data_IF_070777418937
#
_entry.id   IF_070777418937
#
_cell.length_a   1.000
_cell.length_b   1.000
_cell.length_c   1.000
_cell.angle_alpha   90.00
_cell.angle_beta   90.00
_cell.angle_gamma   90.00
#
_symmetry.space_group_name_H-M   'P 1'
#
loop_
_entity.id
_entity.type
_entity.pdbx_description
1 polymer ?
#
# COMPACT_ATOMS: atom_id res chain seq x y z
N UNK A 1 -1.24 46.19 -22.72
CA UNK A 1 -2.30 45.11 -22.21
C UNK A 1 -2.31 45.77 -20.74
N UNK A 2 -3.50 45.67 -19.87
CA UNK A 2 -3.75 45.58 -18.89
C UNK A 2 -3.31 44.25 -18.15
N UNK A 3 -3.01 44.42 -16.62
CA UNK A 3 -2.33 43.64 -15.65
C UNK A 3 -3.45 43.46 -14.59
N UNK A 4 -4.23 42.38 -14.42
CA UNK A 4 -4.91 42.06 -13.47
C UNK A 4 -4.40 41.27 -12.49
N UNK A 5 -4.61 41.76 -11.22
CA UNK A 5 -4.44 40.40 -9.84
C UNK A 5 -5.76 40.30 -9.34
N UNK A 6 -5.83 38.84 -8.96
CA UNK A 6 -6.67 38.36 -8.42
C UNK A 6 -6.24 37.22 -7.00
N UNK A 7 -7.06 37.31 -5.99
CA UNK A 7 -6.68 36.81 -5.07
C UNK A 7 -7.84 35.53 -5.13
N UNK A 8 -7.62 34.61 -5.13
CA UNK A 8 -8.46 33.53 -4.28
C UNK A 8 -8.15 33.01 -3.21
N UNK A 9 -8.94 32.51 -2.40
CA UNK A 9 -8.76 32.04 -0.92
C UNK A 9 -9.54 30.85 -0.86
N UNK A 10 -8.98 29.43 -0.49
CA UNK A 10 -9.64 28.73 0.29
C UNK A 10 -9.77 28.59 1.63
N UNK A 11 -10.86 28.53 2.45
CA UNK A 11 -10.76 27.87 3.39
C UNK A 11 -10.51 26.55 3.69
N UNK A 12 -10.18 25.86 5.26
CA UNK A 12 -9.97 24.72 5.48
C UNK A 12 -11.25 23.56 4.91
N UNK A 13 -12.22 24.04 5.36
CA UNK A 13 -13.94 23.38 4.94
C UNK A 13 -13.94 23.05 3.21
N UNK A 14 -13.49 24.20 2.48
CA UNK A 14 -13.51 24.05 0.87
C UNK A 14 -13.02 23.14 0.37
N UNK A 15 -11.44 23.14 1.33
CA UNK A 15 -10.51 21.55 0.68
C UNK A 15 -10.71 20.30 1.01
N UNK A 16 -11.93 20.73 2.01
CA UNK A 16 -12.69 19.15 2.40
C UNK A 16 -13.51 18.35 0.92
N UNK A 17 -13.61 19.32 0.54
CA UNK A 17 -14.68 18.64 -0.96
C UNK A 17 -13.58 18.48 -2.11
N UNK A 18 -12.33 18.63 -2.10
CA UNK A 18 -10.86 18.66 -2.95
C UNK A 18 -11.05 17.14 -2.79
N UNK A 19 -10.56 16.50 -3.82
CA UNK A 19 -9.84 15.31 -4.02
C UNK A 19 -8.66 15.58 -3.74
N UNK A 20 -8.00 14.23 -2.75
CA UNK A 20 -7.14 13.64 -1.47
C UNK A 20 -6.60 12.65 -1.85
N UNK A 21 -5.46 12.48 -1.71
CA UNK A 21 -4.44 11.28 -1.74
C UNK A 21 -3.81 11.23 -0.20
N UNK A 22 -3.82 10.39 0.33
CA UNK A 22 -3.08 10.49 1.54
C UNK A 22 -3.27 11.40 2.55
N UNK A 23 -4.06 12.33 2.35
CA UNK A 23 -4.20 13.53 3.17
C UNK A 23 -5.59 13.41 3.78
N UNK A 24 -5.79 13.42 5.65
CA UNK A 24 -6.93 13.56 6.15
C UNK A 24 -7.23 14.72 6.72
N UNK A 25 -8.65 15.30 6.66
CA UNK A 25 -8.85 16.72 7.90
C UNK A 25 -9.01 16.03 8.81
N UNK A 26 -8.46 16.84 10.05
CA UNK A 26 -8.20 16.72 11.53
C UNK A 26 -8.80 18.67 12.08
N UNK A 27 -9.19 18.04 13.60
CA UNK A 27 -9.40 19.81 13.82
C UNK A 27 -8.45 20.99 13.91
N UNK A 28 -7.16 20.52 13.72
CA UNK A 28 -5.92 21.74 13.33
C UNK A 28 -6.04 22.03 11.82
N UNK A 29 -6.56 21.37 10.98
CA UNK A 29 -6.66 21.41 9.67
C UNK A 29 -6.25 20.12 8.70
N UNK A 30 -5.21 20.29 7.98
CA UNK A 30 -5.28 19.31 7.11
C UNK A 30 -3.69 18.51 7.52
N UNK A 31 -3.54 17.28 7.85
CA UNK A 31 -2.18 16.30 7.64
C UNK A 31 -2.14 15.09 6.51
N UNK A 32 -1.06 14.09 6.73
CA UNK A 32 -0.96 13.27 6.33
C UNK A 32 -1.40 12.04 6.74
N UNK A 33 -1.96 10.93 6.28
CA UNK A 33 -2.70 10.06 6.73
C UNK A 33 -2.52 9.51 7.30
N UNK A 34 -2.50 8.85 8.60
CA UNK A 34 -1.60 8.10 9.59
C UNK A 34 -2.20 6.19 9.24
N UNK A 35 -1.10 4.97 8.92
CA UNK A 35 -1.43 3.87 8.28
C UNK A 35 -1.14 4.03 7.45
N UNK A 36 -0.32 3.13 6.66
CA UNK A 36 0.25 2.55 5.71
C UNK A 36 -0.02 1.70 5.11
N UNK A 37 -0.72 1.34 3.80
CA UNK A 37 -1.49 -0.25 3.56
C UNK A 37 -0.35 -0.35 2.55
N UNK A 38 0.86 -1.28 1.67
CA UNK A 38 1.58 -1.50 0.85
C UNK A 38 0.77 -2.63 0.18
N UNK A 39 0.06 -2.64 -0.97
CA UNK A 39 -0.53 -3.79 -1.58
C UNK A 39 -0.29 -3.78 -2.95
N UNK A 40 -0.29 -4.83 -3.76
CA UNK A 40 -0.30 -4.90 -5.32
C UNK A 40 -1.25 -5.42 -5.70
N UNK A 41 -2.23 -5.68 -4.94
CA UNK A 41 -3.50 -6.34 -5.08
C UNK A 41 -4.48 -5.66 -4.69
N UNK A 42 -5.57 -5.87 -5.26
CA UNK A 42 -7.22 -4.87 -4.98
C UNK A 42 -8.03 -5.36 -3.64
N UNK A 43 -7.55 -6.86 -3.52
CA UNK A 43 -8.64 -7.77 -3.04
C UNK A 43 -9.84 -8.53 -3.77
N UNK A 44 -9.62 -8.25 -5.68
CA UNK A 44 -10.77 -8.81 -6.51
C UNK A 44 -10.69 -10.44 -6.67
N UNK A 45 -10.14 -10.93 -5.95
CA UNK A 45 -10.30 -12.74 -5.48
C UNK A 45 -11.16 -13.09 -4.81
N UNK A 46 -11.14 -14.79 -5.16
CA UNK A 46 -12.31 -15.78 -4.45
C UNK A 46 -11.58 -16.61 -4.20
N UNK A 47 -12.11 -17.83 -3.07
CA UNK A 47 -11.31 -18.97 -2.74
C UNK A 47 -10.51 -20.32 -3.24
N UNK A 48 -10.82 -19.42 -4.94
CA UNK A 48 -10.60 -20.75 -5.86
C UNK A 48 -9.28 -20.39 -5.93
N UNK A 49 -9.15 -19.28 -5.64
CA UNK A 49 -7.64 -18.65 -6.45
C UNK A 49 -6.63 -18.80 -5.75
N UNK A 50 -5.92 -20.18 -5.38
CA UNK A 50 -5.41 -20.31 -4.08
C UNK A 50 -3.89 -21.24 -4.62
N UNK A 51 -2.56 -20.55 -4.57
CA UNK A 51 -1.11 -21.32 -4.34
C UNK A 51 -1.31 -21.59 -3.06
N UNK A 52 -0.60 -23.23 -3.13
CA UNK A 52 -0.30 -24.38 -2.45
C UNK A 52 1.06 -24.21 -1.87
N UNK A 53 1.12 -24.23 -0.63
CA UNK A 53 2.55 -24.38 -0.28
C UNK A 53 2.64 -25.41 0.99
N UNK A 54 3.75 -26.29 0.52
CA UNK A 54 3.89 -27.36 0.74
C UNK A 54 5.47 -28.22 0.68
N UNK A 55 6.44 -28.97 1.07
CA UNK A 55 6.79 -29.34 1.23
C UNK A 55 8.17 -28.80 0.68
N UNK A 56 8.97 -29.11 -0.74
CA UNK A 56 9.60 -27.96 -1.28
C UNK A 56 9.17 -26.60 -1.84
N UNK A 57 7.75 -26.46 -2.06
CA UNK A 57 7.33 -25.58 -2.73
C UNK A 57 7.10 -24.35 -1.26
N UNK A 58 7.58 -23.03 -1.77
CA UNK A 58 7.47 -21.83 -1.48
C UNK A 58 7.29 -20.64 -1.91
N UNK A 59 6.61 -19.90 -0.88
CA UNK A 59 6.06 -18.93 -1.58
C UNK A 59 6.91 -17.48 -1.67
N UNK A 60 7.00 -16.80 -2.51
CA UNK A 60 7.69 -15.37 -1.90
C UNK A 60 7.19 -14.16 -2.15
N UNK A 61 6.39 -12.93 -1.65
CA UNK A 61 6.14 -11.73 -1.75
C UNK A 61 7.15 -10.59 -1.47
N UNK A 62 7.38 -9.90 -2.66
CA UNK A 62 8.17 -8.83 -2.40
C UNK A 62 7.61 -7.45 -2.19
N UNK A 63 7.91 -6.95 -1.34
CA UNK A 63 7.21 -5.25 -0.97
C UNK A 63 8.59 -4.08 -1.30
N UNK A 64 7.97 -3.13 -2.17
CA UNK A 64 8.60 -1.93 -2.55
C UNK A 64 8.87 -1.03 -1.40
N UNK A 65 8.93 -0.50 -0.54
CA UNK A 65 9.29 0.45 0.56
C UNK A 65 9.96 1.66 -0.07
N UNK A 66 9.13 3.15 -0.48
CA UNK A 66 9.68 4.25 -0.83
C UNK A 66 10.86 4.36 0.34
N UNK A 67 10.36 4.24 1.72
CA UNK A 67 11.53 4.85 2.93
C UNK A 67 11.77 4.02 3.71
N UNK A 68 12.92 3.77 4.45
CA UNK A 68 12.27 2.87 5.65
C UNK A 68 11.59 2.94 6.59
N UNK A 69 11.09 2.16 7.08
CA UNK A 69 10.15 2.28 8.39
C UNK A 69 10.40 3.37 9.38
N UNK A 70 9.33 4.35 9.60
CA UNK A 70 9.27 4.99 10.80
C UNK A 70 8.59 4.53 12.08
N UNK A 71 8.35 3.11 12.37
CA UNK A 71 7.52 2.88 13.19
C UNK A 71 8.55 1.60 13.73
N UNK A 72 8.55 1.00 14.67
CA UNK A 72 9.06 0.06 15.13
C UNK A 72 8.74 -1.37 15.24
N UNK A 73 7.25 -1.86 14.52
CA UNK A 73 6.88 -2.70 14.38
C UNK A 73 5.67 -2.23 13.28
N UNK A 74 5.65 -3.36 11.73
CA UNK A 74 5.09 -3.04 10.90
C UNK A 74 3.88 -5.03 11.55
N UNK A 75 2.99 -4.71 10.61
CA UNK A 75 2.00 -6.06 10.65
C UNK A 75 2.06 -6.52 9.20
N UNK A 76 2.55 -7.47 9.19
CA UNK A 76 1.97 -8.43 7.81
C UNK A 76 0.68 -9.79 7.94
N UNK A 77 -0.20 -8.81 7.08
CA UNK A 77 -1.37 -8.99 6.48
C UNK A 77 -1.59 -10.32 5.60
N UNK A 78 -1.36 -11.61 5.62
CA UNK A 78 -1.92 -12.19 4.54
C UNK A 78 -3.11 -12.87 4.73
N UNK A 79 -3.48 -13.30 3.61
CA UNK A 79 -5.04 -14.21 3.40
C UNK A 79 -4.36 -15.24 3.28
N UNK A 80 -4.19 -16.20 4.28
CA UNK A 80 -3.62 -17.55 4.68
C UNK A 80 -4.56 -18.36 4.95
N UNK A 81 -4.65 -20.24 4.79
CA UNK A 81 -5.22 -20.80 5.12
C UNK A 81 -4.53 -21.80 5.77
N UNK A 82 -4.60 -22.64 6.68
CA UNK A 82 -3.96 -23.77 6.92
C UNK A 82 -4.80 -25.20 6.45
N UNK A 83 -4.55 -25.99 5.55
CA UNK A 83 -4.80 -26.72 4.51
C UNK A 83 -5.12 -28.33 5.43
N UNK A 84 -4.21 -28.64 6.34
CA UNK A 84 -3.65 -30.14 7.17
C UNK A 84 -3.96 -29.12 8.70
N UNK A 85 -4.56 -30.27 9.69
CA UNK A 85 -4.98 -30.18 11.05
C UNK A 85 -3.20 -29.79 11.51
N UNK A 86 -2.86 -29.11 12.43
CA UNK A 86 -1.37 -28.90 13.36
C UNK A 86 -0.36 -28.39 12.53
N UNK A 87 -0.26 -27.78 11.35
CA UNK A 87 0.51 -27.84 10.43
C UNK A 87 1.24 -26.05 11.14
N UNK A 88 2.36 -26.36 10.86
CA UNK A 88 2.87 -25.03 10.96
C UNK A 88 3.78 -24.25 9.86
N UNK A 89 3.80 -23.09 9.82
CA UNK A 89 4.53 -22.46 8.79
C UNK A 89 5.39 -21.32 9.29
N UNK A 90 6.83 -21.56 8.59
CA UNK A 90 7.67 -20.71 9.06
C UNK A 90 7.68 -19.34 7.75
N UNK A 91 7.77 -18.17 8.24
CA UNK A 91 7.93 -17.10 7.69
C UNK A 91 8.76 -16.44 7.92
N UNK A 92 10.23 -15.94 6.65
CA UNK A 92 11.01 -14.99 6.82
C UNK A 92 10.72 -13.75 6.35
N UNK A 93 11.30 -12.41 7.01
CA UNK A 93 11.45 -11.53 6.14
C UNK A 93 12.93 -11.45 5.75
N UNK A 94 13.22 -10.76 5.20
CA UNK A 94 14.54 -10.77 4.63
C UNK A 94 15.31 -11.64 5.08
N UNK A 95 15.10 -12.67 4.99
CA UNK A 95 15.93 -13.96 5.34
C UNK A 95 15.95 -14.60 6.76
N UNK A 96 15.53 -13.34 7.95
CA UNK A 96 15.11 -13.42 9.01
C UNK A 96 13.63 -14.07 9.59
N UNK A 97 13.54 -15.06 10.64
CA UNK A 97 12.36 -15.35 10.58
C UNK A 97 11.54 -14.52 12.09
N UNK A 98 10.30 -14.92 11.25
CA UNK A 98 9.07 -14.37 12.06
C UNK A 98 8.63 -15.23 13.09
N UNK A 99 7.97 -14.68 14.17
CA UNK A 99 7.50 -15.87 14.80
C UNK A 99 5.96 -15.76 14.40
N UNK A 100 5.56 -17.36 13.93
CA UNK A 100 4.26 -17.49 13.87
C UNK A 100 3.15 -18.32 14.42
N UNK A 101 2.33 -18.04 15.03
CA UNK A 101 1.03 -19.02 15.26
C UNK A 101 -0.28 -18.75 15.10
N UNK A 102 -0.73 -19.85 14.27
CA UNK A 102 -2.04 -19.80 14.28
C UNK A 102 -2.89 -20.39 15.12
N UNK A 103 -4.00 -19.13 15.59
CA UNK A 103 -4.93 -19.13 16.98
C UNK A 103 -5.40 -20.55 16.48
N UNK A 104 -5.62 -21.27 17.86
CA UNK A 104 -6.74 -22.00 18.17
C UNK A 104 -8.21 -22.31 17.85
N UNK A 105 -8.82 -21.24 18.37
CA UNK A 105 -10.12 -20.57 17.72
C UNK A 105 -10.24 -19.77 17.19
N UNK A 106 -11.25 -19.57 16.20
CA UNK A 106 -11.37 -18.44 15.78
C UNK A 106 -13.20 -18.39 14.51
N UNK A 107 -13.71 -17.75 14.74
CA UNK A 107 -15.00 -17.18 14.19
C UNK A 107 -14.91 -17.59 12.40
N UNK A 108 -15.50 -18.67 11.91
CA UNK A 108 -15.91 -19.25 10.78
C UNK A 108 -15.29 -17.78 9.61
N UNK A 109 -15.91 -16.53 9.79
CA UNK A 109 -15.51 -15.52 8.86
C UNK A 109 -14.32 -14.38 9.03
N UNK A 110 -13.70 -14.52 10.27
CA UNK A 110 -12.66 -13.86 10.46
C UNK A 110 -11.31 -14.80 10.07
N UNK A 111 -11.22 -16.55 9.30
CA UNK A 111 -10.07 -17.05 9.64
C UNK A 111 -9.08 -17.26 9.02
N UNK A 112 -9.10 -16.37 7.79
CA UNK A 112 -8.02 -16.35 6.63
C UNK A 112 -7.05 -14.85 6.45
N UNK A 113 -7.32 -13.99 7.25
CA UNK A 113 -6.78 -13.15 7.24
C UNK A 113 -5.85 -12.85 8.65
N UNK A 114 -4.49 -12.93 8.39
CA UNK A 114 -3.37 -13.04 9.46
C UNK A 114 -2.97 -11.47 9.93
N UNK A 115 -2.47 -11.46 11.07
CA UNK A 115 -2.33 -10.17 11.68
C UNK A 115 -0.70 -10.63 12.31
N UNK A 116 0.59 -10.17 11.75
CA UNK A 116 1.95 -11.09 11.87
C UNK A 116 2.39 -9.97 12.15
N UNK A 117 3.05 -9.72 13.54
CA UNK A 117 3.70 -8.82 13.58
C UNK A 117 5.43 -9.06 13.19
N UNK A 118 6.02 -7.99 12.67
CA UNK A 118 7.15 -7.74 11.71
C UNK A 118 8.05 -6.52 12.54
N UNK A 119 8.97 -7.25 13.45
CA UNK A 119 9.60 -5.82 13.86
C UNK A 119 10.75 -5.26 12.54
N UNK A 120 10.08 -3.87 12.45
CA UNK A 120 10.30 -3.14 11.51
C UNK A 120 11.83 -2.94 11.35
N UNK A 121 12.67 -3.22 11.83
CA UNK A 121 14.24 -3.43 11.98
C UNK A 121 14.55 -4.45 10.81
N UNK A 122 13.81 -5.62 10.33
CA UNK A 122 13.94 -6.60 9.20
C UNK A 122 13.38 -6.32 7.84
N UNK A 123 12.91 -4.83 8.30
CA UNK A 123 12.45 -4.01 6.65
C UNK A 123 13.77 -3.10 6.57
N UNK A 124 13.76 -2.83 5.15
CA UNK A 124 14.82 -1.55 4.87
C UNK A 124 13.63 -0.66 3.80
N UNK A 125 14.64 0.46 3.25
CA UNK A 125 14.14 1.39 2.04
C UNK A 125 14.29 0.48 0.63
N UNK A 126 13.36 -0.07 0.18
CA UNK A 126 13.82 -0.59 -1.26
C UNK A 126 13.13 -2.12 -1.50
N UNK A 127 13.50 -2.89 -1.79
CA UNK A 127 12.86 -4.52 -1.78
C UNK A 127 13.34 -5.35 -0.72
N UNK A 128 12.20 -5.69 -0.13
CA UNK A 128 11.65 -6.52 1.29
C UNK A 128 11.36 -7.54 0.70
N UNK A 129 11.65 -9.12 1.09
CA UNK A 129 11.28 -9.92 0.88
C UNK A 129 10.37 -10.75 1.92
N UNK A 130 9.24 -11.21 1.15
CA UNK A 130 8.69 -12.23 2.48
C UNK A 130 8.80 -13.68 1.94
N UNK A 131 9.06 -14.36 2.90
CA UNK A 131 9.20 -16.01 2.14
C UNK A 131 8.33 -17.24 3.20
N UNK A 132 7.51 -17.78 2.70
CA UNK A 132 6.24 -18.82 3.28
C UNK A 132 6.44 -19.97 3.15
N UNK A 133 7.06 -21.05 3.83
CA UNK A 133 7.42 -22.17 4.15
C UNK A 133 6.59 -22.85 5.00
N UNK A 134 6.01 -24.19 4.56
CA UNK A 134 5.64 -25.11 4.97
C UNK A 134 6.64 -25.61 5.89
N UNK A 135 6.25 -26.49 7.32
CA UNK A 135 7.70 -27.26 7.84
C UNK A 135 6.81 -28.81 8.03
N UNK A 136 7.59 -29.98 7.71
CA UNK A 136 7.33 -30.95 8.15
C UNK A 136 6.28 -31.38 6.55
N UNK A 137 5.03 -32.24 7.14
CA UNK A 137 3.98 -32.32 6.33
C UNK A 137 3.01 -31.72 6.26
N UNK A 138 3.11 -30.17 6.34
CA UNK A 138 1.98 -29.11 6.51
C UNK A 138 1.41 -28.75 5.15
N UNK A 139 0.59 -28.04 5.30
CA UNK A 139 0.01 -27.76 3.99
C UNK A 139 -0.66 -26.53 3.93
N UNK A 140 -0.55 -25.53 3.47
CA UNK A 140 -0.37 -24.01 3.42
C UNK A 140 -1.32 -23.55 2.29
N UNK A 141 -2.57 -22.25 2.18
CA UNK A 141 -2.35 -22.17 1.06
C UNK A 141 -2.37 -20.37 1.31
N UNK A 142 -2.01 -19.74 0.12
CA UNK A 142 -2.16 -18.02 -0.03
C UNK A 142 -3.41 -17.79 -1.01
N UNK A 143 -4.31 -16.83 -0.79
CA UNK A 143 -5.06 -16.23 -1.81
C UNK A 143 -4.00 -15.75 -2.87
N UNK A 144 -4.58 -15.65 -4.59
CA UNK A 144 -4.01 -15.02 -5.44
C UNK A 144 -5.18 -14.06 -6.00
N UNK A 145 -4.46 -12.89 -6.74
CA UNK A 145 -5.54 -11.79 -7.86
C UNK A 145 -4.52 -12.26 -9.05
N UNK A 146 -5.30 -11.99 -9.81
CA UNK A 146 -4.93 -11.52 -11.26
C UNK A 146 -4.12 -10.38 -11.14
N UNK A 147 -3.12 -9.65 -11.43
CA UNK A 147 -2.89 -8.21 -11.49
C UNK A 147 -2.52 -7.53 -13.04
N UNK A 148 -2.40 -6.46 -12.88
CA UNK A 148 -2.09 -5.59 -14.26
C UNK A 148 -0.78 -5.53 -14.36
N UNK A 149 -0.26 -5.24 -13.00
CA UNK A 149 0.96 -5.37 -12.68
C UNK A 149 1.96 -6.46 -11.96
N UNK A 150 1.89 -7.43 -12.49
CA UNK A 150 2.72 -8.31 -11.62
C UNK A 150 3.67 -8.44 -11.52
N UNK A 151 4.90 -9.60 -10.75
CA UNK A 151 6.01 -9.86 -10.50
C UNK A 151 6.89 -9.47 -9.13
N UNK A 152 5.40 -9.15 -8.05
CA UNK A 152 6.16 -9.48 -7.20
C UNK A 152 5.53 -10.71 -6.00
N UNK A 153 4.76 -11.65 -6.64
CA UNK A 153 4.62 -12.58 -6.11
C UNK A 153 4.81 -13.81 -6.62
N UNK A 154 5.86 -14.72 -6.18
CA UNK A 154 6.70 -15.86 -6.90
C UNK A 154 6.62 -17.10 -6.30
N UNK A 155 6.51 -18.22 -6.76
CA UNK A 155 6.44 -19.26 -6.24
C UNK A 155 8.26 -20.55 -6.72
N UNK A 156 8.52 -21.18 -5.82
CA UNK A 156 9.51 -21.73 -5.72
C UNK A 156 9.02 -23.51 -5.53
N UNK A 157 9.75 -24.11 -6.45
CA UNK A 157 9.00 -25.72 -6.61
C UNK A 157 10.71 -26.57 -6.09
N UNK A 158 11.38 -25.75 -5.50
CA UNK A 158 13.05 -26.81 -5.44
C UNK A 158 13.73 -26.46 -4.14
N UNK A 159 12.58 -25.66 -3.50
CA UNK A 159 13.06 -25.52 -2.02
C UNK A 159 14.05 -23.85 -1.72
N UNK A 160 13.54 -23.08 -2.86
CA UNK A 160 13.96 -21.77 -2.86
C UNK A 160 15.43 -21.32 -3.56
N UNK A 161 15.56 -22.26 -4.24
CA UNK A 161 16.70 -22.29 -5.52
C UNK A 161 15.97 -21.09 -6.59
N UNK A 162 15.11 -21.91 -7.53
CA UNK A 162 14.77 -21.26 -8.40
C UNK A 162 13.35 -20.26 -8.48
N UNK A 163 12.43 -19.45 -8.59
CA UNK A 163 11.45 -18.95 -8.38
C UNK A 163 11.16 -18.21 -9.66
N UNK A 164 9.55 -18.34 -9.87
CA UNK A 164 9.11 -17.75 -11.13
C UNK A 164 7.86 -16.86 -10.42
N UNK A 165 7.53 -15.78 -11.26
CA UNK A 165 5.89 -15.01 -11.28
C UNK A 165 4.78 -15.02 -12.18
N UNK A 166 5.53 -15.60 -13.38
CA UNK A 166 4.07 -15.57 -14.38
C UNK A 166 3.07 -17.18 -14.38
N UNK A 167 3.23 -18.14 -13.26
CA UNK A 167 2.56 -19.42 -13.26
C UNK A 167 2.65 -19.69 -11.99
N UNK A 168 1.52 -18.71 -11.32
CA UNK A 168 1.22 -19.06 -10.10
C UNK A 168 -0.51 -20.02 -10.20
N UNK A 169 -1.05 -20.37 -8.77
CA UNK A 169 -1.74 -20.67 -8.52
C UNK A 169 -1.87 -22.42 -8.41
N UNK A 170 -3.06 -23.04 -8.01
CA UNK A 170 -2.73 -24.67 -8.40
C UNK A 170 -3.01 -25.31 -9.87
N UNK A 171 -3.13 -24.27 -11.29
CA UNK A 171 -2.88 -24.62 -12.61
C UNK A 171 -1.77 -24.01 -13.35
N UNK A 172 -0.96 -23.28 -12.08
CA UNK A 172 0.21 -22.97 -12.70
C UNK A 172 0.13 -21.78 -13.87
N UNK A 173 -1.24 -21.05 -13.48
CA UNK A 173 -1.82 -20.30 -15.10
C UNK A 173 -2.06 -18.59 -14.69
N UNK A 174 -1.66 -18.45 -13.74
CA UNK A 174 -2.00 -17.09 -12.96
C UNK A 174 -0.85 -16.19 -13.15
N UNK A 175 -0.92 -14.95 -13.60
CA UNK A 175 0.09 -14.15 -13.74
C UNK A 175 -0.37 -12.84 -12.80
N UNK A 176 -0.10 -13.06 -11.46
CA UNK A 176 -0.54 -12.23 -10.66
C UNK A 176 -0.13 -12.14 -8.96
N UNK A 177 -0.44 -11.85 -8.27
CA UNK A 177 -0.16 -11.23 -6.90
C UNK A 177 -0.73 -11.98 -5.81
N UNK A 178 -0.12 -12.57 -4.92
CA UNK A 178 -0.67 -12.70 -3.52
C UNK A 178 -1.15 -11.88 -3.00
N UNK A 179 -2.55 -12.02 -2.12
CA UNK A 179 -2.98 -11.51 -1.19
C UNK A 179 -2.57 -11.37 0.31
N UNK A 180 -1.64 -10.47 0.42
CA UNK A 180 -0.66 -10.32 1.53
C UNK A 180 -0.07 -8.81 1.32
N UNK A 181 -0.62 -7.81 2.88
CA UNK A 181 -0.54 -6.64 2.53
C UNK A 181 0.71 -6.28 3.95
N UNK A 182 1.30 -5.42 3.61
CA UNK A 182 2.36 -4.89 4.65
C UNK A 182 1.67 -3.81 4.85
N UNK A 183 1.36 -3.17 6.36
CA UNK A 183 0.93 -2.32 7.22
C UNK A 183 1.90 -1.87 7.92
N UNK A 184 2.12 -0.40 7.92
CA UNK A 184 3.06 0.40 8.71
C UNK A 184 2.01 1.71 9.72
N UNK A 185 2.60 1.44 10.24
CA UNK A 185 1.79 2.49 11.34
C UNK A 185 2.41 3.68 11.77
N UNK A 186 2.37 4.37 10.30
CA UNK A 186 3.26 5.95 10.08
C UNK A 186 2.74 6.69 9.28
N UNK A 187 2.91 7.74 9.34
CA UNK A 187 2.28 8.76 8.31
C UNK A 187 2.72 8.50 7.03
N UNK A 188 1.73 8.56 6.10
CA UNK A 188 2.33 8.49 4.04
C UNK A 188 3.42 9.67 4.36
N UNK A 189 4.76 9.38 3.44
CA UNK A 189 5.18 10.13 3.00
C UNK A 189 5.22 11.21 2.32
N UNK A 190 4.10 11.04 1.94
CA UNK A 190 3.66 12.36 0.71
C UNK A 190 1.76 12.00 0.87
N UNK A 191 1.68 13.74 0.73
CA UNK A 191 0.32 13.34 0.71
C UNK A 191 -0.25 14.27 -0.81
N UNK A 192 -1.20 14.86 -1.88
CA UNK A 192 -2.15 15.35 -2.21
C UNK A 192 -3.10 16.03 -2.32
N UNK A 193 -3.51 17.22 -2.20
CA UNK A 193 -4.97 17.74 -2.65
C UNK A 193 -5.02 18.66 -3.84
N UNK A 194 -6.00 18.22 -4.42
CA UNK A 194 -6.27 18.53 -6.13
C UNK A 194 -7.82 19.67 -6.00
N UNK A 195 -7.56 21.20 -5.74
CA UNK A 195 -8.85 21.93 -5.70
C UNK A 195 -9.09 21.95 -7.01
N UNK A 196 -10.41 22.49 -7.10
CA UNK A 196 -11.68 22.61 -7.97
C UNK A 196 -10.69 23.26 -8.87
N UNK A 197 -11.39 23.44 -9.89
CA UNK A 197 -10.65 24.49 -11.31
C UNK A 197 -11.02 25.76 -10.99
N UNK A 198 -10.05 26.64 -10.51
CA UNK A 198 -10.11 28.23 -10.72
C UNK A 198 -10.28 28.62 -12.19
N UNK A 199 -11.26 29.42 -12.25
CA UNK A 199 -11.51 29.89 -13.11
C UNK A 199 -11.28 31.35 -13.21
N UNK A 200 -9.97 31.77 -14.15
CA UNK A 200 -8.94 33.25 -13.48
C UNK A 200 -10.08 34.16 -14.52
N UNK A 201 -11.12 33.76 -15.50
CA UNK A 201 -11.59 34.19 -16.41
C UNK A 201 -13.07 34.93 -16.18
N UNK A 202 -13.63 33.95 -15.13
CA UNK A 202 -14.30 34.39 -14.47
C UNK A 202 -14.15 34.68 -12.79
N UNK A 203 -13.12 35.24 -12.66
CA UNK A 203 -12.21 35.12 -11.07
C UNK A 203 -11.99 36.93 -11.59
N UNK A 204 -11.83 37.35 -12.71
CA UNK A 204 -11.49 38.59 -13.33
C UNK A 204 -12.29 39.89 -13.25
N UNK A 205 -14.10 39.01 -13.23
CA UNK A 205 -15.12 39.99 -12.90
C UNK A 205 -15.34 40.35 -14.56
N UNK A 206 -14.29 40.13 -15.78
CA UNK A 206 -14.76 40.54 -17.01
C UNK A 206 -15.85 39.81 -17.78
N UNK A 207 -16.98 40.12 -18.29
CA UNK A 207 -17.87 39.12 -19.16
C UNK A 207 -17.60 39.16 -20.53
N UNK A 208 -16.58 39.46 -20.68
CA UNK A 208 -16.12 39.50 -22.34
C UNK A 208 -14.95 39.15 -22.71
N UNK A 209 -14.04 38.40 -21.78
CA UNK A 209 -12.84 37.73 -22.35
C UNK A 209 -12.51 37.01 -22.68
N UNK A 210 -12.64 36.59 -24.10
CA UNK A 210 -12.30 35.04 -24.76
C UNK A 210 -10.93 34.42 -24.64
N UNK A 211 -9.94 35.34 -24.23
CA UNK A 211 -8.51 34.55 -23.53
C UNK A 211 -8.02 35.17 -23.11
N UNK A 212 -7.32 34.68 -21.84
CA UNK A 212 -6.06 34.98 -21.11
C UNK A 212 -5.25 34.05 -21.04
N UNK A 213 -4.22 35.05 -20.24
CA UNK A 213 -2.90 34.07 -19.51
C UNK A 213 -2.69 34.57 -18.59
N UNK A 214 -2.67 33.65 -17.21
CA UNK A 214 -1.53 33.90 -16.04
C UNK A 214 -0.13 33.66 -16.55
N UNK A 215 0.73 34.64 -15.74
CA UNK A 215 2.42 34.35 -16.15
C UNK A 215 2.60 33.77 -14.45
N UNK A 216 1.85 33.99 -13.28
CA UNK A 216 2.39 34.10 -11.90
C UNK A 216 1.19 33.59 -11.36
N UNK A 217 1.17 32.63 -9.98
CA UNK A 217 0.44 32.22 -9.32
C UNK A 217 1.17 32.21 -7.81
N UNK A 218 0.71 32.60 -7.53
CA UNK A 218 0.95 32.72 -5.54
C UNK A 218 0.23 32.40 -4.79
N UNK A 219 0.70 31.61 -3.83
CA UNK A 219 -0.41 30.90 -2.81
C UNK A 219 0.54 31.82 -1.78
N UNK A 220 0.03 31.85 -0.59
CA UNK A 220 -0.18 32.39 0.89
C UNK A 220 -0.85 31.21 1.35
N UNK A 221 -0.18 30.53 2.42
CA UNK A 221 -0.82 29.35 2.96
C UNK A 221 -0.40 29.47 4.53
N UNK A 222 -0.41 29.09 5.88
CA UNK A 222 -0.69 29.17 7.30
C UNK A 222 -0.25 27.79 7.34
N UNK A 223 0.46 27.10 7.81
CA UNK A 223 1.07 25.79 7.83
C UNK A 223 2.38 25.81 9.41
N UNK A 224 2.36 24.63 9.81
CA UNK A 224 3.30 24.15 11.03
C UNK A 224 4.27 23.16 9.44
N UNK A 225 5.54 22.98 9.46
CA UNK A 225 6.48 22.51 8.95
C UNK A 225 7.06 21.88 9.64
N UNK A 226 6.65 20.20 10.27
CA UNK A 226 7.61 19.40 10.65
C UNK A 226 8.75 18.97 10.22
N UNK A 227 10.01 18.77 10.82
CA UNK A 227 11.13 18.94 10.16
C UNK A 227 11.61 17.57 8.91
N UNK A 228 12.01 17.52 8.26
CA UNK A 228 12.24 17.19 7.24
C UNK A 228 11.12 16.81 6.13
N UNK A 229 9.83 17.76 6.12
CA UNK A 229 8.64 18.45 5.36
C UNK A 229 8.74 19.06 4.39
N UNK A 230 7.75 18.94 3.39
CA UNK A 230 7.81 20.07 2.86
C UNK A 230 6.61 20.08 1.77
N UNK A 231 6.09 21.44 1.22
CA UNK A 231 5.01 21.54 0.28
C UNK A 231 4.98 22.02 -1.24
N UNK A 232 4.62 21.10 -2.15
CA UNK A 232 5.15 21.64 -3.47
C UNK A 232 3.85 21.54 -4.38
N UNK A 233 4.14 23.19 -5.09
CA UNK A 233 2.74 23.15 -5.70
C UNK A 233 2.99 23.37 -7.08
N UNK A 234 2.33 22.73 -7.97
CA UNK A 234 2.08 22.51 -9.68
C UNK A 234 0.69 22.82 -9.78
N UNK A 235 0.80 23.48 -11.08
CA UNK A 235 -0.36 24.32 -11.73
C UNK A 235 -0.52 23.67 -13.41
#
# INVERSE_FOLDING_TARGET
MATFEFTHSWKAAELDRCMRRNVVSGASGLGLRRGVTIADESGRTDTRNIETVKGLRQARKRFQLPTAPATETALLCPYLRRVSEGGQLQITVNGESVPFELAAQRDYWEDAWQRIEVPARLLRQGENEVVFRAVGDSQWSLLIEESRHPDRSEISDDGGITWRSEELGGSDRADGEYVVRLWLDQYANWGEIISDPVDLLAASGEVATTHGGSAVARLDVEWSTPECTGIEFSW
#
